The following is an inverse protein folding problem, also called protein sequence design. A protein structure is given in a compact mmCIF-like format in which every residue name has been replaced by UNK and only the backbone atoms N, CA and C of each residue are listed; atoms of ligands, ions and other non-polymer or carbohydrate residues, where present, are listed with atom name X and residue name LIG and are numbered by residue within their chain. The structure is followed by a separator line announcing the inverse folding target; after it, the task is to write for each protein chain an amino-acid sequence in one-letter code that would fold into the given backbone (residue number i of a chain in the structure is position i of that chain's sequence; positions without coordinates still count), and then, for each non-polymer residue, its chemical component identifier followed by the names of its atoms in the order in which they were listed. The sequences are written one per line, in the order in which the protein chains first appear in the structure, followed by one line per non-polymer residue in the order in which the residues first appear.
data_IF_950252814771
#
_entry.id   IF_950252814771
#
_cell.length_a   1.000
_cell.length_b   1.000
_cell.length_c   1.000
_cell.angle_alpha   90.00
_cell.angle_beta   90.00
_cell.angle_gamma   90.00
#
_symmetry.space_group_name_H-M   'P 1'
#
loop_
_entity.id
_entity.type
_entity.pdbx_description
1 polymer ?
#
# COMPACT_ATOMS: atom_id res chain seq x y z
N UNK A 1 29.19 -6.29 14.21
CA UNK A 1 27.77 -6.22 13.06
C UNK A 1 28.63 -5.38 11.95
N UNK A 2 28.32 -6.20 10.50
CA UNK A 2 28.71 -5.41 9.69
C UNK A 2 26.97 -4.78 9.19
N UNK A 3 27.67 -3.25 8.79
CA UNK A 3 26.77 -2.52 8.01
C UNK A 3 24.89 -2.95 7.63
N UNK A 4 25.46 -4.42 7.27
CA UNK A 4 24.11 -4.77 6.74
C UNK A 4 23.17 -5.56 7.80
N UNK A 5 23.62 -5.73 8.82
CA UNK A 5 22.61 -6.37 9.92
C UNK A 5 21.83 -5.34 10.85
N UNK A 6 21.96 -4.03 10.76
CA UNK A 6 20.90 -3.06 11.67
C UNK A 6 19.02 -3.33 11.34
N UNK A 7 19.27 -4.02 10.50
CA UNK A 7 17.71 -3.86 9.93
C UNK A 7 17.08 -4.99 10.38
N UNK A 8 17.96 -6.51 11.26
CA UNK A 8 17.16 -7.69 11.46
C UNK A 8 16.92 -7.65 12.81
N UNK A 9 17.32 -7.04 13.98
CA UNK A 9 16.85 -7.05 15.48
C UNK A 9 15.44 -6.01 14.91
N UNK A 10 15.32 -4.97 14.07
CA UNK A 10 13.58 -4.14 14.05
C UNK A 10 12.80 -5.09 12.85
N UNK A 11 12.88 -6.02 12.39
CA UNK A 11 12.33 -6.98 11.86
C UNK A 11 12.11 -8.00 12.26
N UNK A 12 12.19 -8.74 13.00
CA UNK A 12 12.36 -9.55 13.91
C UNK A 12 11.29 -8.66 15.13
N UNK A 13 11.33 -7.28 15.65
CA UNK A 13 10.05 -7.11 16.28
C UNK A 13 8.90 -6.60 15.43
N UNK A 14 9.25 -6.36 14.26
CA UNK A 14 8.27 -6.36 13.21
C UNK A 14 7.09 -7.32 12.98
N UNK A 15 7.87 -8.60 12.90
CA UNK A 15 7.07 -9.64 12.55
C UNK A 15 6.26 -10.41 13.88
N UNK A 16 6.76 -9.67 15.19
CA UNK A 16 6.64 -10.68 16.61
C UNK A 16 5.47 -9.48 16.41
N UNK A 17 5.17 -8.38 15.99
CA UNK A 17 4.19 -6.92 16.86
C UNK A 17 2.94 -7.20 15.36
N UNK A 18 3.97 -7.56 14.00
CA UNK A 18 2.65 -8.33 12.88
C UNK A 18 2.22 -9.50 13.36
N UNK A 19 2.52 -10.27 13.83
CA UNK A 19 1.34 -11.74 14.19
C UNK A 19 0.58 -11.04 15.52
N UNK A 20 1.32 -10.40 16.34
CA UNK A 20 0.30 -9.97 16.81
C UNK A 20 -1.18 -8.70 16.68
N UNK A 21 -0.68 -8.40 16.05
CA UNK A 21 -1.54 -7.47 15.93
C UNK A 21 -2.75 -8.34 14.54
N UNK A 22 -2.07 -9.50 13.64
CA UNK A 22 -3.03 -10.15 12.99
C UNK A 22 -3.95 -11.34 13.84
N UNK A 23 -3.72 -11.69 15.30
CA UNK A 23 -4.73 -12.23 16.19
C UNK A 23 -5.83 -11.25 16.41
N UNK A 24 -5.20 -10.09 17.18
CA UNK A 24 -5.94 -9.61 17.60
C UNK A 24 -7.11 -8.44 16.99
N UNK A 25 -6.78 -8.35 15.93
CA UNK A 25 -6.77 -8.14 14.48
C UNK A 25 -8.36 -8.34 13.99
N UNK A 26 -8.48 -10.21 14.29
CA UNK A 26 -9.51 -10.84 13.29
C UNK A 26 -10.46 -11.02 15.02
N UNK A 27 -10.30 -10.78 16.01
CA UNK A 27 -11.23 -10.37 17.18
C UNK A 27 -12.09 -9.08 17.05
N UNK A 28 -10.91 -7.75 16.97
CA UNK A 28 -11.74 -6.80 17.16
C UNK A 28 -12.86 -6.41 15.58
N UNK A 29 -12.23 -6.87 14.41
CA UNK A 29 -12.75 -6.45 13.60
C UNK A 29 -14.17 -7.82 13.55
N UNK A 30 -13.94 -8.65 13.88
CA UNK A 30 -15.14 -9.63 14.30
C UNK A 30 -16.38 -8.95 15.49
N UNK A 31 -15.39 -7.67 16.10
CA UNK A 31 -16.63 -7.42 17.07
C UNK A 31 -16.62 -5.73 16.48
N UNK A 32 -16.63 -5.03 15.54
CA UNK A 32 -16.80 -4.31 14.76
C UNK A 32 -15.82 -3.33 15.78
N UNK A 33 -15.21 -2.87 16.07
CA UNK A 33 -14.79 -2.56 17.27
C UNK A 33 -13.29 -1.77 16.47
N UNK A 34 -13.42 -0.52 15.78
CA UNK A 34 -12.65 -0.15 14.99
C UNK A 34 -11.95 1.03 16.11
N UNK A 35 -12.59 1.49 17.01
CA UNK A 35 -11.71 2.11 18.51
C UNK A 35 -10.30 1.40 18.89
N UNK A 36 -10.54 0.34 18.82
CA UNK A 36 -9.83 -0.54 19.31
C UNK A 36 -8.75 -1.23 18.39
N UNK A 37 -8.97 -1.11 17.22
CA UNK A 37 -7.88 -1.69 16.22
C UNK A 37 -7.28 0.00 16.21
N UNK A 38 -7.86 1.16 16.01
CA UNK A 38 -7.23 2.07 16.34
C UNK A 38 -5.90 2.53 17.70
N UNK A 39 -6.52 1.92 18.84
CA UNK A 39 -5.09 1.70 19.85
C UNK A 39 -4.70 0.77 19.64
N UNK A 40 -4.63 -0.05 18.94
CA UNK A 40 -3.94 -1.15 18.72
C UNK A 40 -2.14 -0.98 17.73
N UNK A 41 -3.07 0.06 16.79
CA UNK A 41 -2.35 0.70 15.62
C UNK A 41 -1.42 2.04 16.16
N UNK A 42 -2.03 2.07 17.37
CA UNK A 42 -1.02 3.66 17.52
C UNK A 42 -1.25 3.68 19.58
N UNK A 43 -1.12 2.43 20.07
CA UNK A 43 -1.13 2.56 21.40
C UNK A 43 -0.06 2.51 21.90
N UNK A 44 0.30 1.75 22.97
CA UNK A 44 2.05 2.15 23.47
C UNK A 44 2.81 1.57 22.48
N UNK A 45 2.88 1.02 21.55
CA UNK A 45 3.36 0.66 20.58
C UNK A 45 3.74 1.25 19.58
N UNK A 46 3.37 2.69 19.14
CA UNK A 46 4.31 3.57 18.31
C UNK A 46 5.18 3.13 18.11
N UNK A 47 6.44 2.92 19.51
CA UNK A 47 7.61 2.27 19.19
C UNK A 47 7.86 0.81 18.91
N UNK A 48 6.59 0.36 19.08
CA UNK A 48 6.73 -1.53 18.87
C UNK A 48 5.63 -1.69 17.21
N UNK A 49 5.13 -1.27 17.15
CA UNK A 49 3.94 -1.35 15.77
C UNK A 49 4.52 -1.59 14.54
N UNK A 50 6.07 -0.60 14.55
CA UNK A 50 6.58 -0.46 13.53
C UNK A 50 7.65 -0.54 12.97
N UNK A 51 8.62 -1.31 13.93
CA UNK A 51 10.19 -1.17 13.20
C UNK A 51 10.26 -0.83 12.50
N UNK A 52 9.18 -1.79 11.35
CA UNK A 52 9.70 -1.92 9.75
C UNK A 52 9.23 -0.68 9.46
N UNK A 53 8.33 0.08 9.84
CA UNK A 53 7.87 1.11 9.22
C UNK A 53 8.19 2.46 9.99
N UNK A 54 8.95 2.90 11.03
CA UNK A 54 9.45 3.72 11.33
C UNK A 54 11.60 4.18 11.13
N UNK A 55 11.58 3.26 9.59
CA UNK A 55 12.44 3.15 8.71
C UNK A 55 12.06 3.54 7.61
N UNK A 56 12.85 4.79 7.40
CA UNK A 56 12.68 5.32 6.26
C UNK A 56 12.82 4.49 4.60
N UNK A 57 13.52 3.32 4.87
CA UNK A 57 14.20 2.96 4.10
C UNK A 57 13.32 1.54 3.04
N UNK A 58 12.54 1.32 4.19
CA UNK A 58 11.64 0.55 3.62
C UNK A 58 10.91 1.00 2.54
N UNK A 59 9.63 1.96 2.94
CA UNK A 59 8.93 2.67 2.47
C UNK A 59 9.56 3.06 0.81
N UNK A 60 10.97 3.97 1.25
CA UNK A 60 12.16 4.61 0.45
C UNK A 60 11.97 3.49 -0.67
N UNK A 61 12.95 2.43 -0.63
CA UNK A 61 12.89 1.42 -1.60
C UNK A 61 11.73 0.85 -2.12
N UNK A 62 10.58 0.29 -1.81
CA UNK A 62 9.57 0.24 -2.31
C UNK A 62 8.86 1.06 -3.07
N UNK A 63 8.71 2.50 -2.31
CA UNK A 63 8.34 3.35 -3.71
C UNK A 63 9.07 3.72 -5.28
N UNK A 64 10.33 3.15 -4.67
CA UNK A 64 11.21 3.74 -5.57
C UNK A 64 11.44 2.53 -6.66
N UNK A 65 10.91 0.99 -6.07
CA UNK A 65 11.01 0.08 -7.01
C UNK A 65 9.51 0.05 -7.96
N UNK A 66 8.56 0.33 -7.62
CA UNK A 66 7.20 0.90 -7.93
C UNK A 66 7.31 1.68 -8.97
N UNK A 67 7.66 2.96 -8.63
CA UNK A 67 8.09 4.09 -9.85
C UNK A 67 8.81 3.56 -11.22
N UNK A 68 9.71 2.48 -10.46
CA UNK A 68 10.80 2.25 -11.59
C UNK A 68 10.06 1.14 -12.64
N UNK A 69 9.13 0.18 -11.83
CA UNK A 69 8.55 -1.10 -12.70
C UNK A 69 7.16 -0.72 -13.66
N UNK A 70 6.45 0.66 -12.93
CA UNK A 70 5.56 1.11 -13.50
C UNK A 70 5.83 2.62 -14.49
N UNK A 71 5.06 2.86 -15.56
CA UNK A 71 4.42 3.83 -16.38
C UNK A 71 3.69 4.44 -15.75
N UNK A 72 4.24 5.19 -14.76
CA UNK A 72 2.81 6.30 -14.29
C UNK A 72 2.37 7.49 -14.72
N UNK A 73 3.70 7.98 -15.77
CA UNK A 73 3.25 8.69 -16.41
C UNK A 73 3.96 10.30 -15.72
N UNK A 74 3.10 11.67 -15.29
CA UNK A 74 3.36 12.70 -14.90
C UNK A 74 1.87 13.02 -14.29
N UNK A 75 1.69 12.24 -12.80
CA UNK A 75 0.44 12.33 -12.45
C UNK A 75 0.35 13.72 -11.24
N UNK A 76 -0.53 14.69 -11.38
CA UNK A 76 -0.01 15.84 -10.81
C UNK A 76 -1.24 15.78 -9.36
N UNK A 77 -2.06 14.60 -9.43
CA UNK A 77 -2.60 15.23 -7.82
C UNK A 77 -2.70 13.14 -7.75
N UNK A 78 -2.47 12.90 -6.56
CA UNK A 78 -2.32 11.84 -5.55
C UNK A 78 -1.92 11.66 -4.23
N UNK A 79 -3.34 10.62 -4.97
CA UNK A 79 -3.77 10.00 -3.46
C UNK A 79 -2.85 8.51 -2.82
N UNK A 80 -2.40 8.50 -1.46
CA UNK A 80 -1.77 7.70 -0.99
C UNK A 80 -3.09 7.00 0.13
N UNK A 81 -4.20 6.02 -0.28
CA UNK A 81 -4.77 5.58 0.29
C UNK A 81 -4.61 4.53 2.15
N UNK A 82 -4.85 5.17 2.80
CA UNK A 82 -4.64 4.54 4.30
C UNK A 82 -2.90 4.72 4.07
N UNK A 83 -2.60 5.66 4.21
CA UNK A 83 -1.18 6.22 4.77
C UNK A 83 -0.83 6.62 5.86
N UNK A 84 -1.42 5.35 7.10
CA UNK A 84 -1.07 5.10 8.34
C UNK A 84 -0.25 6.53 9.06
N UNK A 85 1.17 6.50 9.26
CA UNK A 85 1.90 7.74 9.80
C UNK A 85 2.85 8.43 8.99
N UNK A 86 2.54 8.71 7.32
CA UNK A 86 3.04 9.15 6.01
C UNK A 86 4.19 8.82 5.57
N UNK A 87 4.31 7.51 6.05
CA UNK A 87 6.09 7.47 5.51
C UNK A 87 5.79 7.31 4.17
N UNK A 88 5.11 6.47 3.39
CA UNK A 88 5.05 6.05 2.15
C UNK A 88 4.83 7.52 1.27
N UNK A 89 4.06 8.21 1.82
CA UNK A 89 3.39 9.34 1.27
C UNK A 89 4.58 10.33 0.81
N UNK A 90 4.91 10.84 2.28
CA UNK A 90 6.10 11.49 2.12
C UNK A 90 7.24 11.09 1.17
N UNK A 91 7.64 9.66 0.75
CA UNK A 91 8.41 9.43 0.08
C UNK A 91 7.60 9.45 -1.64
N UNK A 92 6.72 9.38 -1.89
CA UNK A 92 6.09 9.87 -3.36
C UNK A 92 5.98 11.34 -3.12
N UNK A 93 5.82 12.14 -2.31
CA UNK A 93 6.32 13.35 -2.37
C UNK A 93 7.31 13.96 -3.03
N UNK A 94 8.78 13.34 -2.92
CA UNK A 94 9.62 13.22 -3.37
C UNK A 94 9.94 13.27 -4.46
N UNK A 95 9.29 12.14 -5.05
CA UNK A 95 9.19 10.84 -6.56
C UNK A 95 8.54 11.96 -7.12
N UNK A 96 7.63 12.60 -6.56
CA UNK A 96 6.67 13.24 -7.74
C UNK A 96 6.83 15.00 -7.24
N UNK A 97 8.01 15.76 -7.22
CA UNK A 97 8.07 16.98 -6.42
C UNK A 97 6.61 17.71 -6.70
N UNK A 98 6.53 17.72 -8.31
CA UNK A 98 5.52 18.97 -8.87
C UNK A 98 3.90 18.57 -8.62
N UNK A 99 3.54 17.61 -7.96
CA UNK A 99 2.07 16.78 -8.09
C UNK A 99 1.73 16.82 -6.48
N UNK A 100 0.61 16.98 -6.18
CA UNK A 100 0.05 17.22 -5.10
C UNK A 100 -0.55 16.38 -3.94
N UNK A 101 0.02 15.77 -3.27
CA UNK A 101 0.06 14.59 -2.86
C UNK A 101 -1.08 14.56 -1.35
N UNK A 102 -2.11 13.78 -1.64
CA UNK A 102 -2.96 13.75 -0.38
C UNK A 102 -2.61 12.48 0.44
N UNK A 103 -2.25 12.36 1.49
CA UNK A 103 -2.41 11.32 2.80
C UNK A 103 -3.70 10.83 3.10
N UNK A 104 -4.39 9.53 2.91
CA UNK A 104 -5.67 9.77 4.35
C UNK A 104 -5.34 8.34 4.82
N UNK A 105 -6.06 8.63 6.21
CA UNK A 105 -6.25 7.42 6.97
C UNK A 105 -7.29 7.88 8.07
N UNK A 106 -8.24 6.51 8.47
CA UNK A 106 -9.26 6.66 9.56
C UNK A 106 -8.37 6.80 10.95
N UNK A 107 -6.98 6.56 11.33
CA UNK A 107 -7.02 6.61 12.58
C UNK A 107 -6.23 8.76 12.51
N UNK A 108 -6.95 9.32 13.24
CA UNK A 108 -6.87 10.81 13.99
C UNK A 108 -5.30 10.83 14.68
N UNK A 109 -5.19 10.22 15.22
CA UNK A 109 -3.47 10.43 15.54
C UNK A 109 -2.32 9.64 14.47
N UNK A 110 -2.64 9.19 13.47
CA UNK A 110 -1.68 8.50 12.83
C UNK A 110 -1.83 9.82 11.49
N UNK A 111 -3.20 10.59 11.37
CA UNK A 111 -2.76 11.59 10.79
C UNK A 111 -2.41 13.03 11.54
N UNK A 112 -2.59 12.91 12.84
CA UNK A 112 -2.29 14.63 13.35
C UNK A 112 -0.12 14.19 13.63
N UNK A 113 0.14 12.70 13.87
CA UNK A 113 1.60 12.63 13.83
C UNK A 113 1.88 12.99 12.20
N UNK A 114 1.08 12.28 11.06
CA UNK A 114 1.95 12.21 9.78
C UNK A 114 1.83 14.03 9.36
N UNK A 115 0.88 14.68 9.59
CA UNK A 115 1.03 16.33 9.61
C UNK A 115 1.94 16.94 10.50
N UNK A 116 2.48 16.38 11.26
CA UNK A 116 3.50 17.23 12.29
C UNK A 116 4.74 16.96 11.93
N UNK A 117 4.83 15.70 11.02
CA UNK A 117 6.44 15.21 10.50
C UNK A 117 6.61 15.28 9.32
N UNK A 118 5.58 15.37 8.39
CA UNK A 118 5.79 15.29 7.46
C UNK A 118 5.03 16.80 6.40
N UNK A 119 5.84 17.35 6.10
CA UNK A 119 5.70 18.81 5.34
C UNK A 119 5.68 19.10 4.19
N UNK A 120 5.70 17.98 3.02
CA UNK A 120 6.01 17.99 1.55
C UNK A 120 4.88 16.92 1.05
N UNK A 121 3.89 17.10 2.15
CA UNK A 121 2.09 16.50 1.97
C UNK A 121 1.34 16.59 2.60
N UNK A 122 -0.05 16.46 2.41
CA UNK A 122 -1.16 17.29 3.38
C UNK A 122 -1.69 15.82 3.50
N UNK A 123 -2.68 15.78 4.51
CA UNK A 123 -2.81 14.36 5.32
C UNK A 123 -4.60 14.80 6.01
N UNK A 124 -5.55 14.10 6.02
CA UNK A 124 -6.70 13.82 6.18
C UNK A 124 -7.15 12.78 6.64
N UNK A 125 -8.16 12.87 8.08
CA UNK A 125 -9.02 11.86 8.27
C UNK A 125 -9.79 11.62 7.52
N UNK A 126 -10.26 10.72 6.69
CA UNK A 126 -10.91 10.32 5.86
C UNK A 126 -11.30 8.14 5.64
N UNK A 127 -12.21 8.13 6.01
CA UNK A 127 -12.60 6.38 6.38
C UNK A 127 -12.85 5.94 4.72
N UNK A 128 -12.38 5.03 4.17
CA UNK A 128 -12.46 4.25 2.85
C UNK A 128 -13.13 3.22 2.93
N UNK A 129 -14.51 3.29 2.48
CA UNK A 129 -15.50 2.66 2.57
C UNK A 129 -15.93 2.89 1.68
N UNK A 130 -16.56 1.35 0.60
CA UNK A 130 -17.18 0.92 -0.03
C UNK A 130 -18.48 1.94 -0.92
N UNK A 131 -18.99 2.65 0.56
CA UNK A 131 -20.00 3.50 0.25
C UNK A 131 -19.75 4.85 0.55
N UNK A 132 -18.53 5.11 0.63
CA UNK A 132 -17.93 6.39 1.08
C UNK A 132 -18.03 7.60 -0.21
N UNK A 133 -18.11 8.61 0.37
CA UNK A 133 -18.05 9.79 -0.34
C UNK A 133 -17.46 10.26 -1.36
N UNK A 134 -17.20 10.85 -1.98
CA UNK A 134 -16.02 11.14 -2.79
C UNK A 134 -15.28 11.89 -2.73
N UNK A 135 -13.88 11.49 -2.11
CA UNK A 135 -12.62 12.26 -1.59
C UNK A 135 -11.85 13.22 -2.34
N UNK A 136 -11.68 13.53 -3.91
CA UNK A 136 -11.59 14.02 -4.95
C UNK A 136 -11.70 13.65 -5.97
N UNK A 137 -10.30 14.49 -6.98
CA UNK A 137 -10.28 13.49 -8.06
C UNK A 137 -8.92 13.64 -8.29
N UNK A 138 -8.14 12.13 -8.82
CA UNK A 138 -6.49 12.22 -8.51
C UNK A 138 -6.38 11.62 -10.16
N UNK A 139 -5.12 11.67 -10.72
CA UNK A 139 -4.82 10.91 -11.39
C UNK A 139 -3.92 9.29 -10.93
N UNK A 140 -3.21 9.37 -9.90
CA UNK A 140 -2.76 8.32 -9.21
C UNK A 140 -3.76 7.87 -7.57
N UNK A 141 -3.99 6.63 -7.60
CA UNK A 141 -4.41 6.63 -6.23
C UNK A 141 -3.48 4.81 -6.02
N UNK A 142 -2.86 5.25 -5.02
CA UNK A 142 -2.15 4.01 -4.46
C UNK A 142 -2.29 3.42 -2.89
N UNK A 143 -3.01 1.95 -2.84
CA UNK A 143 -3.33 1.15 -2.31
C UNK A 143 -2.17 0.17 -1.57
N UNK A 144 -1.28 0.39 -0.68
CA UNK A 144 -0.05 -0.24 0.17
C UNK A 144 -0.73 -0.95 0.82
N UNK A 145 -0.21 -2.07 1.37
CA UNK A 145 -1.17 -3.16 2.30
C UNK A 145 -2.15 -2.92 2.92
N UNK A 146 -3.55 -2.53 2.35
CA UNK A 146 -4.74 -1.89 2.81
C UNK A 146 -5.39 -3.09 3.44
N UNK A 147 -6.06 -2.91 5.16
CA UNK A 147 -6.98 -4.00 5.48
C UNK A 147 -7.96 -4.95 4.08
N UNK A 148 -8.53 -4.27 3.39
CA UNK A 148 -9.71 -4.49 2.47
C UNK A 148 -9.29 -5.53 1.62
N UNK A 149 -7.92 -5.35 0.92
CA UNK A 149 -6.98 -6.29 -0.05
C UNK A 149 -6.10 -7.43 0.74
N UNK A 150 -5.75 -7.05 1.87
CA UNK A 150 -4.66 -7.76 2.54
C UNK A 150 -5.40 -8.86 3.44
N UNK A 151 -6.86 -8.96 4.08
CA UNK A 151 -7.49 -9.58 4.97
C UNK A 151 -8.94 -9.69 4.98
N UNK A 152 -9.63 -9.07 4.17
CA UNK A 152 -10.80 -9.57 3.77
C UNK A 152 -10.94 -9.79 2.64
N UNK A 153 -11.99 -11.66 3.00
CA UNK A 153 -12.15 -12.04 1.95
C UNK A 153 -13.31 -11.70 1.03
N UNK A 154 -13.97 -10.94 1.36
CA UNK A 154 -15.53 -10.58 0.95
C UNK A 154 -14.96 -9.53 -0.52
N UNK A 155 -15.38 -10.28 -1.47
CA UNK A 155 -15.41 -10.48 -2.91
C UNK A 155 -16.00 -9.35 -3.19
N UNK A 156 -17.37 -9.03 -2.77
CA UNK A 156 -18.27 -7.78 -3.27
C UNK A 156 -17.42 -6.45 -2.64
N UNK A 157 -17.30 -6.94 -1.33
CA UNK A 157 -17.04 -5.68 -0.68
C UNK A 157 -15.31 -5.48 -0.99
N UNK A 158 -14.74 -5.65 -1.56
CA UNK A 158 -13.27 -5.71 -2.43
C UNK A 158 -13.88 -4.77 -4.13
N UNK A 159 -14.52 -5.55 -4.36
CA UNK A 159 -15.03 -4.54 -5.87
C UNK A 159 -15.93 -3.59 -5.98
N UNK A 160 -16.15 -3.36 -4.92
CA UNK A 160 -17.42 -2.08 -4.05
C UNK A 160 -16.16 -0.99 -3.76
N UNK A 161 -15.09 -1.63 -3.55
CA UNK A 161 -14.65 -0.49 -2.99
C UNK A 161 -13.59 0.01 -3.74
N UNK A 162 -13.15 -1.09 -4.87
CA UNK A 162 -12.19 -0.68 -6.03
C UNK A 162 -12.88 0.07 -7.02
N UNK A 163 -14.43 0.02 -7.51
CA UNK A 163 -15.28 0.99 -7.96
C UNK A 163 -15.38 2.43 -6.93
N UNK A 164 -15.29 2.46 -6.10
CA UNK A 164 -15.52 3.91 -4.95
C UNK A 164 -14.42 4.51 -5.61
N UNK A 165 -13.51 3.41 -5.47
CA UNK A 165 -11.97 4.48 -5.73
C UNK A 165 -11.59 4.79 -7.58
N UNK A 166 -12.36 4.21 -7.83
CA UNK A 166 -12.52 4.33 -9.64
C UNK A 166 -13.06 5.74 -9.72
N UNK A 167 -13.92 6.03 -8.79
CA UNK A 167 -14.75 6.97 -8.98
C UNK A 167 -14.18 8.21 -8.77
N UNK A 168 -13.20 8.29 -7.81
CA UNK A 168 -12.07 8.84 -7.95
C UNK A 168 -10.55 9.18 -8.48
N UNK A 169 -11.03 8.51 -9.46
CA UNK A 169 -10.20 8.69 -10.67
C UNK A 169 -10.54 9.85 -11.63
N UNK A 170 -9.24 10.90 -12.49
CA UNK A 170 -9.65 11.39 -13.40
C UNK A 170 -9.32 10.20 -14.71
N UNK A 171 -9.75 11.43 -15.50
CA UNK A 171 -9.75 10.29 -17.09
C UNK A 171 -8.31 10.14 -17.39
N UNK A 172 -7.85 8.62 -17.54
CA UNK A 172 -6.91 7.97 -17.72
C UNK A 172 -5.69 7.99 -16.36
N UNK A 173 -6.40 8.14 -15.29
CA UNK A 173 -6.37 8.15 -13.94
C UNK A 173 -6.09 6.43 -13.49
N UNK A 174 -5.31 6.22 -12.90
CA UNK A 174 -4.32 4.72 -12.31
C UNK A 174 -4.61 4.14 -10.95
N UNK A 175 -4.96 3.38 -10.37
CA UNK A 175 -5.20 2.81 -9.19
C UNK A 175 -4.30 2.08 -9.00
N UNK A 176 -2.69 1.69 -8.02
CA UNK A 176 -2.13 1.14 -7.89
C UNK A 176 -2.41 0.44 -6.74
N UNK A 177 -2.71 -1.32 -6.62
CA UNK A 177 -2.76 -2.25 -5.50
C UNK A 177 -1.43 -2.69 -5.51
N UNK A 178 -0.51 -2.40 -4.13
CA UNK A 178 0.54 -2.77 -3.98
C UNK A 178 0.31 -4.07 -2.38
N UNK A 179 -0.24 -5.49 -2.74
CA UNK A 179 -0.05 -6.19 -1.95
C UNK A 179 0.42 -7.58 -1.18
N UNK A 180 0.67 -8.46 0.13
CA UNK A 180 1.06 -9.49 0.42
C UNK A 180 -0.15 -10.18 0.06
N UNK A 181 -0.94 -10.88 -1.13
CA UNK A 181 -1.52 -11.62 -0.84
C UNK A 181 -1.11 -12.78 -0.42
N UNK A 182 -2.05 -13.15 0.81
CA UNK A 182 -1.93 -14.48 1.58
C UNK A 182 -2.85 -15.57 0.30
N UNK A 183 -3.86 -15.24 -0.05
CA UNK A 183 -4.74 -16.34 -0.63
C UNK A 183 -4.66 -15.51 -2.05
N UNK A 184 -4.19 -15.92 -3.12
CA UNK A 184 -4.02 -16.07 -4.69
C UNK A 184 -5.04 -16.07 -5.27
N UNK A 185 -5.87 -16.68 -4.66
CA UNK A 185 -7.31 -17.06 -4.80
C UNK A 185 -8.57 -16.30 -5.06
N UNK A 186 -8.41 -15.14 -4.13
CA UNK A 186 -9.62 -13.91 -4.31
C UNK A 186 -9.60 -13.55 -5.32
N UNK A 187 -8.16 -12.93 -5.88
CA UNK A 187 -8.10 -12.13 -6.52
C UNK A 187 -8.62 -12.22 -8.29
N UNK A 188 -8.49 -13.07 -8.42
CA UNK A 188 -9.84 -13.39 -10.16
C UNK A 188 -10.82 -13.12 -10.02
N UNK A 189 -11.27 -13.74 -9.16
CA UNK A 189 -13.04 -13.51 -8.70
C UNK A 189 -13.00 -11.77 -8.15
N UNK A 190 -12.29 -11.37 -7.55
CA UNK A 190 -12.49 -9.87 -7.43
C UNK A 190 -12.32 -8.78 -9.11
N UNK A 191 -11.20 -9.11 -9.06
CA UNK A 191 -11.04 -8.50 -10.84
C UNK A 191 -12.16 -8.67 -11.85
N UNK A 192 -12.87 -10.25 -11.55
CA UNK A 192 -13.86 -10.00 -12.85
C UNK A 192 -14.95 -9.76 -12.64
N UNK A 193 -15.39 -9.11 -11.16
CA UNK A 193 -16.20 -8.48 -11.13
C UNK A 193 -16.75 -7.16 -10.50
N UNK A 194 -15.10 -6.90 -10.69
CA UNK A 194 -15.07 -4.96 -11.20
C UNK A 194 -15.25 -4.62 -12.66
N UNK A 195 -14.44 -5.64 -13.58
CA UNK A 195 -14.75 -5.66 -14.87
C UNK A 195 -15.98 -5.94 -15.30
N UNK A 196 -16.86 -6.38 -14.73
CA UNK A 196 -18.15 -6.41 -15.18
C UNK A 196 -18.92 -5.22 -14.28
N UNK A 197 -18.57 -4.63 -13.32
CA UNK A 197 -19.46 -3.18 -12.74
C UNK A 197 -18.72 -2.02 -13.51
N UNK A 198 -17.69 -2.01 -13.88
CA UNK A 198 -16.76 -0.80 -14.22
C UNK A 198 -16.42 -1.41 -15.55
N UNK A 199 -17.25 -1.39 -16.83
CA UNK A 199 -16.88 -1.91 -17.79
C UNK A 199 -15.26 -1.00 -18.73
N UNK A 200 -15.35 0.34 -18.34
CA UNK A 200 -14.65 1.43 -18.60
C UNK A 200 -12.55 1.28 -18.19
N UNK A 201 -13.18 0.51 -16.77
CA UNK A 201 -11.74 0.00 -16.07
C UNK A 201 -10.68 -1.22 -17.09
N UNK A 202 -9.33 -0.99 -17.06
CA UNK A 202 -8.16 -1.91 -17.46
C UNK A 202 -7.82 -2.57 -16.64
N UNK A 203 -7.27 -3.78 -16.25
CA UNK A 203 -6.30 -4.25 -15.35
C UNK A 203 -5.01 -5.15 -15.90
N UNK A 204 -3.75 -4.76 -15.20
CA UNK A 204 -2.41 -5.20 -15.61
C UNK A 204 -1.52 -5.73 -14.50
N UNK A 205 -0.67 -6.53 -14.33
CA UNK A 205 -0.42 -7.01 -13.06
C UNK A 205 0.69 -6.98 -13.55
N UNK A 206 1.60 -6.42 -12.89
CA UNK A 206 2.98 -6.17 -12.82
C UNK A 206 3.56 -6.11 -12.06
N UNK A 207 4.99 -7.30 -12.10
CA UNK A 207 5.70 -7.73 -11.40
C UNK A 207 6.91 -6.77 -11.38
N UNK A 208 7.58 -6.85 -9.77
CA UNK A 208 8.53 -6.07 -9.20
C UNK A 208 9.32 -6.74 -8.05
N UNK A 209 10.66 -6.18 -8.50
CA UNK A 209 11.30 -7.30 -7.43
C UNK A 209 11.24 -6.76 -5.80
N UNK A 210 11.47 -7.63 -4.57
CA UNK A 210 11.20 -7.34 -3.53
C UNK A 210 11.72 -6.52 -3.02
N UNK A 211 11.70 -4.94 -1.95
CA UNK A 211 12.49 -3.85 -1.84
C UNK A 211 13.66 -4.27 -1.73
N UNK A 212 13.95 -5.19 -1.18
CA UNK A 212 15.69 -5.37 -0.73
C UNK A 212 16.30 -5.84 -2.02
N UNK A 213 15.85 -5.90 -3.31
CA UNK A 213 17.08 -5.91 -4.22
C UNK A 213 17.15 -4.53 -4.56
N UNK A 214 18.56 -4.44 -4.72
CA UNK A 214 19.53 -3.16 -5.12
C UNK A 214 18.76 -1.99 -6.42
N UNK A 215 18.68 -0.97 -5.91
CA UNK A 215 17.82 0.18 -7.24
C UNK A 215 18.39 0.05 -8.04
N UNK A 216 20.33 0.14 -7.93
CA UNK A 216 21.26 0.58 -8.63
C UNK A 216 21.54 -1.08 -9.88
N UNK A 217 20.65 -2.17 -9.58
CA UNK A 217 20.53 -3.26 -10.75
C UNK A 217 19.82 -2.88 -11.52
N UNK A 218 20.07 -3.08 -13.16
CA UNK A 218 19.22 -2.80 -14.36
C UNK A 218 17.97 -3.57 -14.19
N UNK A 219 16.80 -3.27 -14.55
CA UNK A 219 15.20 -3.78 -14.90
C UNK A 219 15.39 -5.19 -14.78
N UNK A 220 15.81 -5.79 -15.90
CA UNK A 220 15.88 -7.28 -16.06
C UNK A 220 16.74 -7.79 -15.41
N UNK A 221 17.95 -7.23 -14.79
CA UNK A 221 18.70 -8.06 -14.24
C UNK A 221 18.17 -7.89 -12.05
N UNK A 222 17.54 -7.01 -12.01
CA UNK A 222 16.56 -7.02 -10.57
C UNK A 222 15.49 -7.80 -10.63
N UNK A 223 14.92 -8.41 -11.77
CA UNK A 223 13.84 -9.58 -11.83
C UNK A 223 14.25 -10.97 -12.37
N UNK A 224 15.48 -10.76 -12.77
CA UNK A 224 16.07 -12.23 -13.02
C UNK A 224 16.84 -12.43 -11.47
N UNK A 225 17.44 -11.77 -10.97
CA UNK A 225 17.61 -11.94 -9.22
C UNK A 225 17.02 -12.28 -8.36
N UNK A 226 16.24 -11.73 -8.48
CA UNK A 226 14.47 -11.85 -7.56
C UNK A 226 14.15 -13.48 -7.69
N UNK A 227 13.87 -13.69 -9.07
CA UNK A 227 13.12 -14.83 -9.46
C UNK A 227 14.37 -16.19 -8.91
N UNK A 228 15.54 -15.88 -8.95
CA UNK A 228 16.92 -16.95 -8.43
C UNK A 228 16.44 -17.17 -7.16
N UNK A 229 16.74 -15.56 -6.20
CA UNK A 229 16.23 -15.90 -5.14
C UNK A 229 15.13 -16.51 -4.49
N UNK A 230 13.84 -16.35 -5.00
CA UNK A 230 12.91 -17.11 -4.84
C UNK A 230 13.03 -18.00 -4.93
N UNK A 231 13.57 -18.86 -6.09
CA UNK A 231 13.91 -20.64 -6.21
C UNK A 231 14.92 -21.22 -5.55
N UNK A 232 15.67 -20.28 -4.65
CA UNK A 232 16.50 -20.76 -3.70
C UNK A 232 16.11 -20.68 -2.30
N UNK A 233 15.44 -19.89 -2.07
CA UNK A 233 14.87 -19.56 -0.75
C UNK A 233 13.45 -20.21 -0.72
N UNK A 234 12.78 -20.19 -1.38
CA UNK A 234 11.03 -20.76 -1.51
C UNK A 234 10.06 -19.66 -1.02
N UNK A 235 11.22 -18.15 -1.09
CA UNK A 235 10.21 -17.03 -0.61
C UNK A 235 9.97 -16.32 -1.78
N UNK A 236 8.69 -15.81 -1.64
CA UNK A 236 8.05 -14.69 -2.42
C UNK A 236 9.35 -13.46 -1.99
N UNK A 237 9.73 -13.29 -3.40
CA UNK A 237 10.88 -12.13 -3.98
C UNK A 237 10.47 -11.65 -4.85
N UNK A 238 9.53 -11.72 -5.63
CA UNK A 238 9.24 -11.58 -6.74
C UNK A 238 7.54 -10.93 -6.66
N UNK A 239 7.57 -9.73 -6.04
CA UNK A 239 6.13 -9.14 -6.12
C UNK A 239 5.20 -8.82 -7.45
N UNK A 240 3.68 -8.27 -6.80
CA UNK A 240 2.82 -8.41 -7.59
C UNK A 240 2.52 -6.89 -7.27
N UNK A 241 1.61 -6.23 -8.27
CA UNK A 241 1.24 -4.75 -8.38
C UNK A 241 -0.08 -5.14 -9.24
N UNK A 242 -1.35 -4.59 -9.19
CA UNK A 242 -2.65 -4.66 -9.61
C UNK A 242 -2.55 -2.69 -10.24
N UNK A 243 -2.18 -2.45 -11.40
CA UNK A 243 -2.60 -1.39 -12.19
C UNK A 243 -4.29 -1.54 -12.59
N UNK A 244 -5.34 -0.41 -12.51
CA UNK A 244 -6.10 -0.20 -12.89
C UNK A 244 -6.06 1.10 -12.94
N UNK A 245 -6.05 0.83 -14.56
CA UNK A 245 -6.44 2.11 -15.00
C UNK A 245 -7.88 2.58 -16.05
N UNK A 246 -8.53 3.73 -15.97
CA UNK A 246 -9.66 4.41 -16.06
C UNK A 246 -9.00 5.02 -17.73
N UNK A 247 -10.25 4.23 -18.57
CA UNK A 247 -9.81 4.62 -19.74
C UNK A 247 -10.54 5.87 -19.98
N UNK A 248 -9.73 6.83 -21.13
CA UNK A 248 -9.75 8.36 -20.99
C UNK A 248 -11.63 8.30 -21.96
#
# INVERSE_FOLDING_TARGET
MTENDWWLPSRLKADEASARLLSDFSELNAKGDFGSYRRLVLGDSLENSNASVHNDLFPRSKVHQIFRFLDLGNPKTVLDARCGLGYTTTVIAEVLPDAHILGIDLAEDAIAYASSQHKNASFGVVALDPSGERIGTFDLIFCFEIYPFSRNRDVSYQSQLIRNLSENLSSGGKIVISQTWRNKDALPPVLNQVANMCPELSFDVVAYPHPRIPLWLPKKLALYSAKIVERITQKEVVKKLIVISKRA
#
